data_IF_011921043632
#
_entry.id   IF_011921043632
#
_cell.length_a   1.000
_cell.length_b   1.000
_cell.length_c   1.000
_cell.angle_alpha   90.00
_cell.angle_beta   90.00
_cell.angle_gamma   90.00
#
_symmetry.space_group_name_H-M   'P 1'
#
loop_
_entity.id
_entity.type
_entity.pdbx_description
1 polymer ?
#
# COMPACT_ATOMS: atom_id res chain seq x y z
N UNK A 1 9.11 6.22 0.31
CA UNK A 1 8.29 6.62 -0.10
C UNK A 1 8.20 6.39 -1.76
N UNK A 2 7.52 6.19 -2.41
CA UNK A 2 7.75 6.21 -3.87
C UNK A 2 6.28 6.85 -4.68
N UNK A 3 6.21 7.20 -5.56
CA UNK A 3 4.70 7.92 -6.11
C UNK A 3 4.04 6.98 -6.96
N UNK A 4 4.25 5.85 -7.55
CA UNK A 4 3.06 5.21 -7.96
C UNK A 4 3.78 3.30 -7.23
N UNK A 5 2.58 2.45 -7.51
CA UNK A 5 2.58 0.90 -7.23
C UNK A 5 3.71 0.23 -8.22
N UNK A 6 4.50 0.70 -9.08
CA UNK A 6 6.03 0.39 -9.67
C UNK A 6 6.95 0.58 -8.46
N UNK A 7 7.12 0.72 -7.65
CA UNK A 7 8.13 0.80 -6.49
C UNK A 7 9.09 1.05 -6.44
N UNK A 8 9.43 1.90 -7.63
CA UNK A 8 11.15 2.02 -7.95
C UNK A 8 12.08 2.43 -6.82
N UNK A 9 11.21 2.87 -5.67
CA UNK A 9 12.50 3.20 -4.60
C UNK A 9 12.01 1.90 -3.74
N UNK A 10 11.96 0.66 -4.03
CA UNK A 10 11.72 -0.58 -3.36
C UNK A 10 11.31 -0.08 -1.69
N UNK A 11 9.75 0.65 -1.53
CA UNK A 11 9.60 0.92 -0.43
C UNK A 11 9.08 -0.64 1.08
N UNK A 12 8.98 -1.52 -0.03
CA UNK A 12 9.01 -2.65 0.69
C UNK A 12 10.25 -3.38 1.41
N UNK A 13 10.97 -2.67 1.31
CA UNK A 13 12.59 -3.20 2.19
C UNK A 13 12.59 -2.46 3.29
N UNK A 14 11.76 -1.52 3.81
CA UNK A 14 11.89 -0.34 4.78
C UNK A 14 11.14 -1.02 5.65
N UNK A 15 10.85 -0.37 6.61
CA UNK A 15 10.05 -0.44 8.31
C UNK A 15 8.89 0.01 7.69
N UNK A 16 8.75 1.21 7.15
CA UNK A 16 7.76 2.06 6.53
C UNK A 16 7.72 2.18 5.01
N UNK A 17 6.70 2.01 4.23
CA UNK A 17 6.83 1.66 2.71
C UNK A 17 5.45 2.71 2.70
N UNK A 18 5.53 3.67 1.84
CA UNK A 18 3.99 4.54 1.21
C UNK A 18 4.15 4.95 -0.11
N UNK A 19 3.51 4.18 -0.65
CA UNK A 19 3.10 4.14 -2.50
C UNK A 19 2.10 4.81 -2.59
N UNK A 20 2.28 5.71 -3.67
CA UNK A 20 1.20 6.37 -3.84
C UNK A 20 0.22 5.69 -5.14
N UNK A 21 -1.09 5.85 -4.67
CA UNK A 21 -2.57 5.37 -5.37
C UNK A 21 -3.23 6.34 -6.43
N UNK A 22 -3.94 6.03 -7.39
CA UNK A 22 -4.72 6.76 -7.99
C UNK A 22 -6.17 5.48 -8.15
N UNK A 23 -7.18 6.43 -7.59
CA UNK A 23 -8.34 6.28 -8.07
C UNK A 23 -8.95 6.17 -9.52
N UNK A 24 -9.12 5.37 -10.38
CA UNK A 24 -9.78 6.06 -11.57
C UNK A 24 -10.76 6.02 -11.76
N UNK A 25 -11.42 7.03 -12.08
CA UNK A 25 -12.70 7.50 -12.58
C UNK A 25 -13.36 7.08 -14.17
N UNK A 26 -14.55 6.53 -14.39
CA UNK A 26 -14.80 6.29 -16.05
C UNK A 26 -15.83 7.43 -16.23
N UNK A 27 -15.62 8.56 -16.86
CA UNK A 27 -16.59 9.08 -17.35
C UNK A 27 -17.01 8.40 -18.72
N UNK A 28 -18.04 8.03 -18.63
CA UNK A 28 -18.55 7.03 -20.11
C UNK A 28 -18.92 7.82 -20.82
N UNK A 29 -19.47 8.87 -20.92
CA UNK A 29 -19.49 9.57 -22.23
C UNK A 29 -18.24 9.99 -23.29
N UNK A 30 -17.17 10.27 -22.43
CA UNK A 30 -16.25 10.16 -23.39
C UNK A 30 -15.56 8.64 -23.76
N UNK A 31 -15.73 7.54 -23.24
CA UNK A 31 -15.64 6.63 -23.55
C UNK A 31 -16.05 5.49 -24.94
N UNK A 32 -15.15 5.40 -26.02
CA UNK A 32 -15.72 5.31 -27.10
C UNK A 32 -15.35 3.58 -27.52
N UNK A 33 -15.19 3.01 -26.40
CA UNK A 33 -14.88 1.55 -25.92
C UNK A 33 -13.52 0.47 -26.91
N UNK A 34 -12.19 1.49 -27.26
CA UNK A 34 -11.07 1.20 -27.66
C UNK A 34 -10.78 0.14 -27.29
N UNK A 35 -10.73 -0.44 -25.85
CA UNK A 35 -9.59 -1.40 -25.16
C UNK A 35 -8.74 -1.02 -24.56
N UNK A 36 -8.14 0.30 -24.87
CA UNK A 36 -6.69 0.59 -24.76
C UNK A 36 -6.09 0.29 -23.51
N UNK A 37 -7.10 1.01 -22.40
CA UNK A 37 -7.08 0.48 -21.10
C UNK A 37 -7.03 -0.53 -20.39
N UNK A 38 -7.78 -1.22 -20.91
CA UNK A 38 -7.72 -3.00 -20.51
C UNK A 38 -6.43 -3.59 -21.09
N UNK A 39 -5.97 -3.32 -22.04
CA UNK A 39 -4.63 -3.66 -22.83
C UNK A 39 -3.38 -3.16 -22.02
N UNK A 40 -3.66 -1.57 -21.37
CA UNK A 40 -2.59 -1.10 -20.59
C UNK A 40 -2.94 -2.04 -19.03
N UNK A 41 -3.92 -2.42 -18.63
CA UNK A 41 -3.80 -3.00 -17.26
C UNK A 41 -3.74 -4.39 -17.01
N UNK A 42 -3.75 -5.23 -18.61
CA UNK A 42 -3.24 -6.41 -18.40
C UNK A 42 -1.77 -7.03 -18.93
N UNK A 43 -1.45 -5.54 -19.43
CA UNK A 43 0.63 -5.56 -19.71
C UNK A 43 1.18 -5.60 -18.50
N UNK A 44 0.58 -4.93 -17.46
CA UNK A 44 1.10 -4.36 -15.91
C UNK A 44 0.66 -5.94 -15.30
N UNK A 45 0.34 -7.11 -15.53
CA UNK A 45 -0.31 -7.75 -15.05
C UNK A 45 -1.27 -8.27 -13.86
N UNK A 46 -2.00 -6.55 -13.84
CA UNK A 46 -3.02 -6.61 -12.83
C UNK A 46 -4.40 -7.29 -13.27
N UNK A 47 -4.57 -6.95 -14.13
CA UNK A 47 -6.09 -7.43 -15.39
C UNK A 47 -7.31 -6.73 -14.34
N UNK A 48 -7.33 -6.05 -13.66
CA UNK A 48 -8.22 -5.45 -12.86
C UNK A 48 -9.67 -4.69 -13.82
N UNK A 49 -9.03 -4.45 -15.21
CA UNK A 49 -9.81 -3.98 -16.12
C UNK A 49 -10.56 -4.99 -16.82
N UNK A 50 -11.61 -5.41 -17.24
CA UNK A 50 -12.40 -6.34 -18.30
C UNK A 50 -13.44 -5.79 -19.08
N UNK A 51 -13.26 -5.82 -20.51
CA UNK A 51 -14.87 -5.56 -20.93
C UNK A 51 -16.10 -6.01 -20.86
N UNK A 52 -17.00 -5.25 -20.07
CA UNK A 52 -18.37 -5.55 -20.20
C UNK A 52 -19.55 -5.08 -20.75
N UNK A 53 -19.99 -5.58 -21.81
CA UNK A 53 -20.94 -4.87 -22.56
C UNK A 53 -20.16 -3.60 -23.67
N UNK A 54 -18.89 -3.84 -24.44
CA UNK A 54 -18.30 -2.97 -24.95
C UNK A 54 -17.91 -1.46 -23.60
N UNK A 55 -17.99 -1.89 -22.41
CA UNK A 55 -17.35 -0.97 -21.21
C UNK A 55 -16.52 -1.25 -20.68
N UNK A 56 -15.38 -0.41 -20.44
CA UNK A 56 -14.16 -1.34 -19.39
C UNK A 56 -14.70 -1.19 -17.94
N UNK A 57 -15.37 -2.57 -17.34
CA UNK A 57 -15.62 -2.22 -16.08
C UNK A 57 -14.09 -2.76 -15.08
N UNK A 58 -14.06 -1.94 -14.07
CA UNK A 58 -13.10 -1.92 -13.02
C UNK A 58 -13.21 -2.85 -11.91
N UNK A 59 -12.24 -4.16 -11.55
CA UNK A 59 -12.71 -4.87 -10.31
C UNK A 59 -12.02 -4.07 -9.65
N UNK A 60 -12.04 -4.02 -8.20
CA UNK A 60 -11.55 -2.62 -7.62
C UNK A 60 -10.91 -3.60 -6.43
N UNK A 61 -11.22 -5.09 -6.25
CA UNK A 61 -10.20 -5.64 -5.55
C UNK A 61 -8.59 -6.11 -5.87
N UNK A 62 -8.84 -6.08 -7.12
CA UNK A 62 -7.79 -6.25 -7.91
C UNK A 62 -7.39 -5.02 -8.29
N UNK A 63 -7.56 -4.09 -8.41
CA UNK A 63 -7.05 -2.88 -8.98
C UNK A 63 -5.68 -2.41 -7.55
N UNK A 64 -4.79 -2.11 -8.16
CA UNK A 64 -3.36 -1.78 -7.44
C UNK A 64 -3.35 0.12 -7.18
N UNK A 65 -4.32 0.69 -8.23
CA UNK A 65 -4.16 1.82 -8.30
C UNK A 65 -2.76 2.73 -9.22
N UNK A 66 -2.66 1.66 -10.13
CA UNK A 66 -1.21 2.20 -10.00
C UNK A 66 -1.45 3.73 -11.91
N UNK A 67 -2.49 3.32 -12.25
CA UNK A 67 -3.29 5.19 -13.37
C UNK A 67 -2.67 4.54 -14.31
N UNK A 68 -2.40 3.79 -14.64
CA UNK A 68 -2.32 3.27 -15.98
C UNK A 68 -3.60 3.51 -17.01
N UNK A 69 -4.64 3.15 -16.57
CA UNK A 69 -5.90 3.64 -17.70
C UNK A 69 -5.94 4.33 -17.52
N UNK A 70 -5.75 5.49 -16.72
CA UNK A 70 -5.76 6.95 -17.28
C UNK A 70 -4.68 7.14 -18.02
N UNK A 71 -3.47 7.04 -17.93
CA UNK A 71 -2.17 7.03 -19.09
C UNK A 71 -2.70 6.37 -19.81
N UNK A 72 -3.08 5.44 -20.65
CA UNK A 72 -3.33 4.64 -21.44
C UNK A 72 -5.10 5.32 -22.41
N UNK A 73 -5.46 6.15 -21.88
CA UNK A 73 -6.83 6.13 -22.39
C UNK A 73 -6.60 7.61 -23.54
N UNK A 74 -6.76 7.17 -24.87
CA UNK A 74 -6.83 8.47 -25.77
C UNK A 74 -7.76 9.54 -25.90
N UNK A 75 -8.71 9.18 -24.98
CA UNK A 75 -9.69 9.96 -25.12
C UNK A 75 -9.77 10.97 -23.81
N UNK A 76 -9.17 10.17 -22.80
CA UNK A 76 -8.87 10.93 -21.37
C UNK A 76 -10.53 10.74 -20.62
N UNK A 77 -11.30 9.76 -20.89
CA UNK A 77 -12.47 9.23 -20.35
C UNK A 77 -11.74 8.49 -18.70
N UNK A 78 -10.81 8.12 -18.42
CA UNK A 78 -10.63 7.92 -17.79
C UNK A 78 -10.13 8.95 -16.64
N UNK A 79 -10.37 9.62 -15.64
CA UNK A 79 -9.83 10.40 -14.92
C UNK A 79 -8.98 9.95 -13.34
N UNK A 80 -8.26 10.68 -12.74
CA UNK A 80 -7.87 11.07 -11.49
C UNK A 80 -9.18 10.96 -10.16
N UNK A 81 -8.71 10.34 -8.95
CA UNK A 81 -9.30 11.00 -7.97
C UNK A 81 -8.48 12.49 -7.33
N UNK A 82 -9.73 13.39 -7.11
CA UNK A 82 -8.68 14.62 -6.31
C UNK A 82 -8.07 14.27 -5.08
N UNK A 83 -8.76 13.19 -4.40
CA UNK A 83 -8.01 13.26 -3.43
C UNK A 83 -6.90 12.32 -3.33
N UNK A 84 -5.99 12.32 -2.69
CA UNK A 84 -4.70 11.21 -2.30
C UNK A 84 -4.75 10.38 -1.88
N UNK A 85 -4.70 9.30 -2.10
CA UNK A 85 -4.90 7.75 -1.35
C UNK A 85 -3.36 7.02 -1.43
N UNK A 86 -2.81 6.42 -0.54
CA UNK A 86 -1.89 5.72 -0.62
C UNK A 86 -2.02 4.07 0.05
N UNK A 87 -0.97 3.36 -0.58
CA UNK A 87 -0.50 1.99 0.21
C UNK A 87 0.16 2.18 1.02
N UNK A 88 0.58 2.05 2.23
CA UNK A 88 1.11 1.29 2.84
C UNK A 88 1.14 0.28 3.54
N UNK A 89 3.00 -0.21 3.24
CA UNK A 89 3.62 -1.53 3.80
C UNK A 89 4.02 -1.49 4.84
N UNK A 90 4.50 -2.13 5.72
CA UNK A 90 4.89 -2.40 7.32
C UNK A 90 6.30 -3.63 6.83
N UNK A 91 7.04 -3.26 7.89
CA UNK A 91 8.16 -4.10 8.60
C UNK A 91 9.37 -4.90 7.71
N UNK A 92 9.38 -4.29 6.58
CA UNK A 92 10.37 -4.27 5.91
C UNK A 92 11.89 -4.21 6.36
N UNK A 93 13.01 -5.36 6.10
CA UNK A 93 13.93 -4.75 6.30
C UNK A 93 15.24 -5.37 5.27
N UNK A 94 16.29 -4.86 5.14
CA UNK A 94 17.34 -5.56 4.37
C UNK A 94 18.54 -5.81 5.22
N UNK A 95 18.38 -5.53 6.95
CA UNK A 95 19.71 -5.72 7.39
C UNK A 95 20.27 -6.82 7.09
N UNK A 96 21.50 -7.13 7.74
CA UNK A 96 22.23 -8.75 7.69
C UNK A 96 22.15 -9.93 8.25
N UNK A 97 21.05 -9.84 9.01
CA UNK A 97 20.41 -10.79 9.36
C UNK A 97 18.89 -10.81 9.59
N UNK A 98 18.37 -12.51 9.08
CA UNK A 98 17.17 -11.92 9.30
C UNK A 98 16.16 -11.04 7.82
N UNK A 99 16.45 -10.96 6.79
CA UNK A 99 16.16 -9.91 5.83
C UNK A 99 14.53 -10.39 5.66
N UNK A 100 13.96 -9.35 5.61
CA UNK A 100 12.40 -9.61 5.30
C UNK A 100 11.88 -8.51 4.32
N UNK A 101 11.05 -8.88 3.21
CA UNK A 101 9.92 -7.92 2.41
C UNK A 101 9.04 -7.31 3.42
N UNK A 102 8.82 -5.67 3.29
CA UNK A 102 7.30 -5.80 4.10
C UNK A 102 6.18 -5.70 3.29
N UNK A 103 5.25 -6.04 4.20
CA UNK A 103 4.05 -7.06 3.97
C UNK A 103 2.50 -5.46 3.94
N UNK A 104 1.71 -5.65 3.27
CA UNK A 104 0.81 -4.35 3.08
C UNK A 104 0.21 -4.21 3.94
N UNK A 105 -0.12 -3.59 4.81
CA UNK A 105 -0.83 -2.90 6.16
C UNK A 105 -2.52 -2.18 5.40
N UNK A 106 -2.20 -1.42 5.06
CA UNK A 106 -3.51 -0.64 4.62
C UNK A 106 -3.77 -0.33 2.91
N UNK A 107 -4.39 -0.57 2.20
CA UNK A 107 -4.52 -0.17 0.90
C UNK A 107 -5.66 1.05 0.95
N UNK A 108 -5.72 2.09 0.15
CA UNK A 108 -6.43 3.83 0.16
C UNK A 108 -6.57 4.22 1.16
N UNK A 109 -5.06 4.05 1.89
CA UNK A 109 -5.21 5.36 3.25
C UNK A 109 -5.00 6.66 2.79
N UNK A 110 -5.13 7.61 3.60
CA UNK A 110 -5.09 8.79 3.08
C UNK A 110 -3.81 9.42 4.28
N UNK A 111 -3.30 10.69 3.74
CA UNK A 111 -1.81 11.06 4.46
C UNK A 111 -2.43 11.36 6.13
N UNK A 112 -3.27 12.31 6.42
CA UNK A 112 -3.59 12.25 7.79
C UNK A 112 -3.35 10.88 8.47
N UNK A 113 -4.10 10.06 7.92
CA UNK A 113 -4.50 8.63 8.42
C UNK A 113 -2.56 8.15 8.94
N UNK A 114 -2.15 7.80 7.69
CA UNK A 114 -0.91 7.84 7.68
C UNK A 114 0.05 8.38 8.72
N UNK A 115 0.23 9.99 9.11
CA UNK A 115 0.69 10.69 9.55
C UNK A 115 0.43 10.01 10.92
N UNK A 116 -0.88 9.81 11.30
CA UNK A 116 -1.45 9.31 12.48
C UNK A 116 -0.72 7.99 13.23
N UNK A 117 -0.76 6.80 12.00
CA UNK A 117 0.17 5.67 12.45
C UNK A 117 1.11 5.85 12.68
N UNK A 118 2.13 6.34 12.04
CA UNK A 118 3.74 6.78 12.45
C UNK A 118 3.73 7.11 13.36
N UNK A 119 3.02 8.30 14.07
CA UNK A 119 2.88 8.97 15.79
C UNK A 119 2.73 7.38 16.55
N UNK A 120 1.43 7.01 16.70
CA UNK A 120 1.30 6.22 17.14
C UNK A 120 2.38 4.60 17.13
N UNK A 121 3.04 4.55 15.79
CA UNK A 121 4.08 3.69 16.03
C UNK A 121 5.41 4.24 16.69
N UNK A 122 5.98 5.28 16.86
CA UNK A 122 6.58 5.53 17.76
C UNK A 122 6.73 5.77 18.81
N UNK A 123 5.05 5.75 19.29
CA UNK A 123 4.72 5.86 20.80
C UNK A 123 4.78 4.25 20.97
N UNK A 124 4.41 2.95 20.19
CA UNK A 124 4.60 1.59 20.18
C UNK A 124 5.99 1.51 20.53
N UNK A 125 7.01 1.26 19.52
CA UNK A 125 8.42 1.61 19.89
C UNK A 125 8.97 1.74 21.08
N UNK A 126 8.51 3.51 21.34
CA UNK A 126 9.17 3.41 22.85
C UNK A 126 9.08 2.95 24.39
N UNK A 127 7.23 2.24 23.55
CA UNK A 127 7.09 0.98 24.84
C UNK A 127 7.58 -0.16 24.85
N UNK A 128 8.28 -1.09 23.48
CA UNK A 128 8.48 -2.35 23.75
C UNK A 128 10.45 -2.60 22.82
N UNK A 129 10.87 -0.84 22.74
CA UNK A 129 12.18 -1.14 22.36
C UNK A 129 12.98 -2.03 23.23
N UNK A 130 13.58 -3.04 22.70
CA UNK A 130 14.90 -3.57 23.83
C UNK A 130 15.97 -3.06 24.44
N UNK A 131 15.61 -2.67 25.91
CA UNK A 131 16.21 -1.56 26.52
C UNK A 131 18.41 -1.88 26.18
N UNK A 132 18.57 -3.40 25.61
CA UNK A 132 19.73 -3.78 25.28
C UNK A 132 20.04 -3.57 23.72
N UNK A 133 19.06 -3.07 23.09
CA UNK A 133 19.40 -2.98 22.07
C UNK A 133 20.74 -2.22 20.77
N UNK A 134 21.74 -2.75 20.21
CA UNK A 134 22.50 -2.33 20.24
C UNK A 134 22.63 -0.46 19.06
N UNK A 135 23.13 -0.02 20.06
CA UNK A 135 23.11 2.09 19.57
C UNK A 135 21.80 2.45 20.11
N UNK A 136 20.70 1.85 20.55
CA UNK A 136 19.16 2.00 21.43
C UNK A 136 18.45 2.03 19.72
N UNK A 137 18.93 1.19 18.79
CA UNK A 137 18.03 0.94 17.48
C UNK A 137 17.60 -0.24 17.41
N UNK A 138 16.15 -0.38 16.86
CA UNK A 138 16.31 -1.63 16.71
C UNK A 138 14.90 -1.23 15.62
N UNK A 139 14.93 -2.65 14.30
CA UNK A 139 13.78 -2.58 13.31
C UNK A 139 12.34 -2.78 13.86
N UNK A 140 11.44 -1.88 13.40
CA UNK A 140 9.92 -1.95 14.14
C UNK A 140 10.00 -3.90 13.97
N UNK A 141 10.09 -4.74 13.13
CA UNK A 141 10.05 -6.14 12.92
C UNK A 141 10.49 -7.00 13.66
N UNK A 142 11.35 -6.31 14.51
CA UNK A 142 11.79 -7.32 15.37
C UNK A 142 10.93 -7.11 16.95
N UNK A 143 10.65 -5.98 17.17
CA UNK A 143 9.83 -5.30 18.14
C UNK A 143 8.54 -6.06 17.76
N UNK A 144 7.61 -6.52 16.93
CA UNK A 144 6.52 -7.14 15.95
C UNK A 144 7.03 -8.79 16.12
N UNK A 145 8.03 -9.17 16.17
CA UNK A 145 8.34 -10.48 16.50
C UNK A 145 8.22 -11.03 17.76
N UNK A 146 8.67 -10.26 18.52
CA UNK A 146 8.59 -10.58 20.08
C UNK A 146 7.36 -10.31 20.91
N UNK A 147 6.28 -9.29 20.36
CA UNK A 147 5.29 -8.42 21.03
C UNK A 147 3.80 -8.78 20.24
N UNK A 148 3.99 -9.77 18.93
CA UNK A 148 2.79 -9.93 18.06
C UNK A 148 2.29 -9.10 17.25
N UNK A 149 2.05 -9.39 15.69
CA UNK A 149 1.06 -8.77 14.61
C UNK A 149 -0.02 -7.41 15.43
N UNK A 150 -0.88 -8.22 16.25
CA UNK A 150 -2.00 -8.10 16.98
C UNK A 150 -1.79 -7.04 17.40
N UNK A 151 -1.10 -7.31 18.66
CA UNK A 151 -0.40 -6.22 19.52
C UNK A 151 -0.07 -4.86 18.95
N UNK A 152 1.02 -5.06 17.77
CA UNK A 152 1.47 -3.82 17.06
C UNK A 152 0.34 -3.43 16.28
N UNK A 153 -0.92 -3.82 15.73
CA UNK A 153 -1.96 -3.38 14.61
C UNK A 153 -2.63 -2.32 15.77
N UNK A 154 -3.22 -3.32 17.16
CA UNK A 154 -4.13 -2.38 18.01
C UNK A 154 -3.46 -0.92 18.58
N UNK A 155 -2.06 -1.05 18.47
CA UNK A 155 -1.26 0.46 18.78
C UNK A 155 -1.41 1.46 17.26
N UNK A 156 -0.49 0.64 16.35
CA UNK A 156 -0.65 1.61 14.90
C UNK A 156 -2.31 1.87 14.58
N UNK A 157 -3.12 1.83 14.60
CA UNK A 157 -4.77 2.30 14.16
C UNK A 157 -5.35 2.62 16.23
N UNK A 158 -4.84 3.15 16.92
CA UNK A 158 -5.21 3.69 17.86
C UNK A 158 -5.79 5.03 17.62
N UNK A 159 -6.92 5.67 17.58
CA UNK A 159 -7.60 6.84 17.52
C UNK A 159 -7.34 6.86 15.98
N UNK A 160 -7.40 5.96 15.19
CA UNK A 160 -7.25 6.47 13.39
C UNK A 160 -8.51 6.50 12.67
N UNK A 161 -9.26 7.65 12.30
CA UNK A 161 -10.02 7.59 11.58
C UNK A 161 -9.54 7.08 10.27
N UNK A 162 -9.97 5.89 9.34
CA UNK A 162 -9.59 5.42 8.08
C UNK A 162 -10.55 6.21 7.20
N UNK A 163 -10.25 6.48 6.04
CA UNK A 163 -11.11 6.39 4.82
C UNK A 163 -12.09 5.55 4.73
N UNK A 164 -13.74 5.47 4.13
CA UNK A 164 -14.37 4.90 4.04
C UNK A 164 -14.01 3.56 2.88
N UNK A 165 -13.23 3.99 1.82
CA UNK A 165 -12.31 3.05 0.82
C UNK A 165 -11.57 2.52 1.41
N UNK A 166 -10.69 2.57 2.73
CA UNK A 166 -9.37 1.98 3.17
C UNK A 166 -10.16 0.78 3.08
N UNK A 167 -9.22 -0.55 3.26
CA UNK A 167 -9.01 -1.68 3.10
C UNK A 167 -7.74 -1.80 4.41
N UNK A 168 -8.24 -2.48 5.57
CA UNK A 168 -7.33 -2.81 6.30
C UNK A 168 -6.74 -4.39 5.89
N UNK A 169 -5.19 -4.41 5.30
CA UNK A 169 -5.01 -5.94 5.18
C UNK A 169 -4.85 -6.60 6.05
N UNK A 170 -5.08 -8.40 6.08
CA UNK A 170 -4.46 -9.36 6.54
C UNK A 170 -3.78 -10.03 6.36
N UNK A 171 -2.39 -9.21 6.50
CA UNK A 171 -0.99 -9.95 5.91
C UNK A 171 -0.79 -11.52 6.62
N UNK A 172 -0.02 -12.03 5.61
CA UNK A 172 0.87 -13.56 5.73
C UNK A 172 1.57 -12.97 6.74
N UNK A 173 1.55 -12.59 7.88
CA UNK A 173 3.34 -12.42 8.78
C UNK A 173 3.85 -13.19 9.08
N UNK A 174 4.97 -13.30 8.27
CA UNK A 174 6.27 -13.56 7.96
C UNK A 174 7.82 -13.20 8.83
N UNK A 175 7.85 -13.80 9.76
CA UNK A 175 9.45 -13.55 10.69
C UNK A 175 10.11 -13.18 10.03
N UNK A 176 10.46 -13.79 8.74
CA UNK A 176 11.55 -13.41 7.85
C UNK A 176 12.73 -14.46 7.85
N UNK A 177 13.88 -14.54 6.70
CA UNK A 177 14.75 -16.00 7.35
C UNK A 177 15.97 -15.52 7.95
N UNK A 178 16.13 -17.00 8.79
CA UNK A 178 17.11 -16.33 10.13
C UNK A 178 18.62 -17.30 9.14
N UNK A 179 18.97 -16.60 9.49
CA UNK A 179 20.92 -16.99 8.94
C UNK A 179 21.70 -17.76 10.41
#
# INVERSE_FOLDING_TARGET
LTGCPNDCAKVRMHDFGIMGMTVPHLESDRCVSCGACVKACKKKSVEALKPVNFRPQRDERRCIGCGECVLACPNAAWTRSEKKYYRLTLLGRTGKKNPRLGEDFIKWVDEDSIIKIILNTYDYVKEYIDPNAPGGKEHIGYIVDRTGFEEFKRWALRDVTLPEIAEVMTPMYWKGITY
#
